data_IF_564788383924
#
_entry.id   IF_564788383924
#
_cell.length_a   1.000
_cell.length_b   1.000
_cell.length_c   1.000
_cell.angle_alpha   90.00
_cell.angle_beta   90.00
_cell.angle_gamma   90.00
#
_symmetry.space_group_name_H-M   'P 1'
#
loop_
_entity.id
_entity.type
_entity.pdbx_description
1 polymer ?
#
# COMPACT_ATOMS: atom_id res chain seq x y z
N UNK A 1 -4.55 -1.32 23.87
CA UNK A 1 -5.26 0.22 23.80
C UNK A 1 -5.29 0.15 22.38
N UNK A 2 -6.40 0.61 21.67
CA UNK A 2 -6.32 1.10 20.46
C UNK A 2 -6.28 2.37 20.09
N UNK A 3 -5.00 2.50 18.77
CA UNK A 3 -4.32 4.14 18.97
C UNK A 3 -5.94 4.87 18.34
N UNK A 4 -6.54 6.08 18.83
CA UNK A 4 -7.43 6.59 18.40
C UNK A 4 -6.37 8.06 17.44
N UNK A 5 -6.87 8.52 16.43
CA UNK A 5 -6.53 9.65 15.92
C UNK A 5 -7.07 10.65 16.54
N UNK A 6 -6.59 12.29 16.48
CA UNK A 6 -7.28 13.21 16.74
C UNK A 6 -8.94 13.37 16.97
N UNK A 7 -8.89 13.18 15.56
CA UNK A 7 -10.37 13.08 14.70
C UNK A 7 -11.04 12.14 15.16
N UNK A 8 -10.66 11.11 15.65
CA UNK A 8 -11.36 10.09 16.29
C UNK A 8 -12.34 10.00 17.61
N UNK A 9 -12.12 11.06 18.11
CA UNK A 9 -11.77 11.19 20.20
C UNK A 9 -13.73 11.25 19.99
N UNK A 10 -15.11 11.83 19.27
CA UNK A 10 -16.05 11.20 19.35
C UNK A 10 -16.04 9.81 19.39
N UNK A 11 -15.34 9.05 18.51
CA UNK A 11 -15.62 7.36 18.24
C UNK A 11 -15.16 6.86 19.54
N UNK A 12 -13.79 7.50 20.03
CA UNK A 12 -13.20 7.33 21.57
C UNK A 12 -13.78 6.59 22.43
N UNK A 13 -14.64 7.56 22.50
CA UNK A 13 -15.37 8.23 24.12
C UNK A 13 -16.75 7.30 23.83
N UNK A 14 -17.29 7.21 22.92
CA UNK A 14 -18.61 5.86 22.47
C UNK A 14 -17.73 4.49 22.48
N UNK A 15 -16.96 4.05 22.41
CA UNK A 15 -16.22 2.95 22.64
C UNK A 15 -15.77 2.87 24.32
N UNK A 16 -15.35 3.47 24.54
CA UNK A 16 -15.11 3.49 26.35
C UNK A 16 -16.28 3.67 26.67
N UNK A 17 -17.70 4.27 26.13
CA UNK A 17 -18.83 4.28 27.08
C UNK A 17 -19.38 2.65 26.94
N UNK A 18 -19.06 2.25 25.56
CA UNK A 18 -19.97 0.52 25.50
C UNK A 18 -18.80 -0.13 26.22
N UNK A 19 -17.40 0.15 26.65
CA UNK A 19 -16.68 -1.41 27.62
C UNK A 19 -17.42 -0.99 29.07
N UNK A 20 -17.13 0.27 29.49
CA UNK A 20 -18.26 0.63 31.01
C UNK A 20 -19.10 -0.24 31.00
N UNK A 21 -20.31 -0.08 30.03
CA UNK A 21 -21.53 -0.58 29.81
C UNK A 21 -21.88 -2.12 29.97
N UNK A 22 -20.73 -2.89 29.31
CA UNK A 22 -20.12 -4.08 29.01
C UNK A 22 -19.53 -4.70 30.89
N UNK A 23 -18.72 -3.87 31.32
CA UNK A 23 -18.43 -4.43 32.71
C UNK A 23 -19.62 -4.39 33.48
N UNK A 24 -20.86 -3.38 33.58
CA UNK A 24 -22.18 -3.26 34.18
C UNK A 24 -22.81 -4.33 33.86
N UNK A 25 -22.60 -5.05 32.72
CA UNK A 25 -23.87 -6.13 32.05
C UNK A 25 -25.10 -5.61 31.42
N UNK A 26 -24.65 -4.23 31.12
CA UNK A 26 -25.83 -3.35 30.54
C UNK A 26 -26.20 -3.27 28.95
N UNK A 27 -27.36 -4.52 28.54
CA UNK A 27 -26.81 -4.73 27.32
C UNK A 27 -28.22 -3.93 26.64
N UNK A 28 -28.85 -3.25 27.17
CA UNK A 28 -29.46 -2.13 26.43
C UNK A 28 -28.84 -1.04 26.30
N UNK A 29 -27.94 -0.51 27.31
CA UNK A 29 -26.97 0.77 26.99
C UNK A 29 -26.07 0.31 26.25
N UNK A 30 -25.48 -1.00 25.78
CA UNK A 30 -24.95 -1.85 24.70
C UNK A 30 -25.41 -1.41 23.08
N UNK A 31 -26.58 -1.84 23.11
CA UNK A 31 -27.38 -1.45 22.50
C UNK A 31 -27.65 -0.70 21.42
N UNK A 32 -27.65 0.48 22.47
CA UNK A 32 -27.64 1.84 21.70
C UNK A 32 -26.69 2.53 21.56
N UNK A 33 -25.35 2.31 22.56
CA UNK A 33 -24.22 3.02 22.08
C UNK A 33 -23.60 2.10 20.66
N UNK A 34 -23.82 0.99 20.40
CA UNK A 34 -23.99 0.54 19.61
C UNK A 34 -24.28 1.20 18.05
N UNK A 35 -25.28 1.65 18.20
CA UNK A 35 -25.97 2.60 17.10
C UNK A 35 -25.61 3.55 16.80
N UNK A 36 -25.55 4.53 17.97
CA UNK A 36 -24.61 5.75 17.55
C UNK A 36 -23.29 6.16 17.72
N UNK A 37 -22.05 4.60 17.78
CA UNK A 37 -21.13 4.22 17.22
C UNK A 37 -21.11 4.45 15.91
N UNK A 38 -22.06 3.50 15.30
CA UNK A 38 -22.08 3.38 13.96
C UNK A 38 -22.76 4.82 13.44
N UNK A 39 -23.43 5.28 12.89
CA UNK A 39 -23.78 6.70 12.92
C UNK A 39 -22.13 7.41 13.47
N UNK A 40 -22.38 7.78 14.19
CA UNK A 40 -20.66 8.72 14.12
C UNK A 40 -19.33 8.16 13.57
N UNK A 41 -18.99 6.86 13.38
CA UNK A 41 -18.16 6.51 12.39
C UNK A 41 -18.60 6.97 11.31
N UNK A 42 -19.77 6.77 10.45
CA UNK A 42 -20.12 7.06 8.91
C UNK A 42 -20.01 8.85 8.76
N UNK A 43 -20.19 9.30 9.91
CA UNK A 43 -20.73 10.92 10.28
C UNK A 43 -18.86 11.42 9.92
N UNK A 44 -17.74 10.52 10.68
CA UNK A 44 -16.83 11.40 10.97
C UNK A 44 -15.63 10.65 9.57
N UNK A 45 -15.95 9.63 9.19
CA UNK A 45 -15.56 9.15 7.91
C UNK A 45 -15.89 9.34 6.60
N UNK A 46 -16.92 9.89 6.77
CA UNK A 46 -17.33 10.45 5.18
C UNK A 46 -17.10 11.49 4.50
N UNK A 47 -15.88 12.43 5.64
CA UNK A 47 -15.90 13.98 5.47
C UNK A 47 -14.08 13.81 6.01
N UNK A 48 -13.60 12.93 5.56
CA UNK A 48 -12.10 13.17 5.88
C UNK A 48 -11.27 14.22 4.81
N UNK A 49 -10.59 14.91 5.48
CA UNK A 49 -10.07 15.52 4.30
C UNK A 49 -8.49 15.01 4.20
N UNK A 50 -7.64 15.55 3.20
CA UNK A 50 -6.31 14.62 2.89
C UNK A 50 -5.34 14.36 3.79
N UNK A 51 -5.46 15.21 4.83
CA UNK A 51 -4.01 15.51 6.12
C UNK A 51 -4.94 14.47 7.18
N UNK A 52 -5.69 14.00 7.15
CA UNK A 52 -6.76 12.85 7.83
C UNK A 52 -6.29 11.39 7.03
N UNK A 53 -6.75 11.57 5.95
CA UNK A 53 -6.10 10.46 5.03
C UNK A 53 -4.70 10.28 5.07
N UNK A 54 -4.05 11.07 5.06
CA UNK A 54 -2.43 10.66 5.69
C UNK A 54 -2.29 10.15 6.61
N UNK A 55 -2.77 10.63 7.75
CA UNK A 55 -2.81 10.06 9.02
C UNK A 55 -3.62 8.34 8.95
N UNK A 56 -4.17 8.28 8.45
CA UNK A 56 -5.10 7.09 8.25
C UNK A 56 -3.89 5.89 7.47
N UNK A 57 -3.36 6.18 6.52
CA UNK A 57 -2.40 5.76 5.61
C UNK A 57 -1.25 5.34 6.26
N UNK A 58 -0.65 5.72 7.65
CA UNK A 58 0.33 6.23 8.64
C UNK A 58 -0.12 5.19 9.85
N UNK A 59 -1.45 5.07 9.84
CA UNK A 59 -1.73 4.20 11.49
C UNK A 59 -1.26 3.38 11.70
N UNK A 60 -1.14 3.30 13.65
CA UNK A 60 0.16 1.99 13.69
C UNK A 60 -0.88 0.59 13.34
N UNK A 61 -2.03 0.70 13.82
CA UNK A 61 -3.09 -0.39 13.40
C UNK A 61 -3.35 -0.79 12.07
N UNK A 62 -2.98 -0.24 10.71
CA UNK A 62 -3.23 0.00 9.84
C UNK A 62 -2.36 -1.87 9.40
N UNK A 63 -3.09 -2.51 8.40
CA UNK A 63 -2.40 -3.56 8.02
C UNK A 63 -1.46 -3.46 6.91
N UNK A 64 -0.31 -4.30 7.16
CA UNK A 64 0.95 -3.88 6.27
C UNK A 64 0.68 -5.41 5.45
N UNK A 65 1.55 -4.87 4.53
CA UNK A 65 1.75 -6.24 3.49
C UNK A 65 1.74 -8.00 3.82
N UNK A 66 2.48 -8.21 4.81
CA UNK A 66 2.47 -9.58 5.90
C UNK A 66 0.95 -9.82 6.18
N UNK A 67 0.25 -8.81 7.06
CA UNK A 67 -1.24 -9.85 7.96
C UNK A 67 -2.18 -9.06 6.28
N UNK A 68 -1.96 -8.70 5.48
CA UNK A 68 -2.66 -8.86 4.05
C UNK A 68 -2.55 -10.63 3.18
N UNK A 69 -1.25 -10.76 3.20
CA UNK A 69 -0.54 -11.86 2.79
C UNK A 69 -0.81 -13.20 3.91
N UNK A 70 -1.11 -13.09 5.11
CA UNK A 70 -1.55 -13.64 5.75
C UNK A 70 -2.72 -14.36 5.95
N UNK A 71 -3.91 -13.30 5.57
CA UNK A 71 -4.93 -13.33 5.74
C UNK A 71 -5.94 -14.00 4.33
N UNK A 72 -5.21 -13.59 2.78
CA UNK A 72 -5.88 -14.29 1.76
C UNK A 72 -4.90 -15.11 1.31
N UNK A 73 -3.69 -15.69 1.64
CA UNK A 73 -2.50 -16.63 0.84
C UNK A 73 -2.64 -17.86 1.42
N UNK A 74 -3.31 -18.87 0.52
CA UNK A 74 -3.36 -20.62 0.61
C UNK A 74 -1.77 -21.09 0.59
N UNK A 75 -1.74 -21.66 1.40
CA UNK A 75 -0.15 -22.59 1.13
C UNK A 75 0.61 -21.32 0.23
N UNK A 76 0.72 -20.66 1.57
CA UNK A 76 2.00 -19.51 1.05
C UNK A 76 3.34 -19.55 1.61
N UNK A 77 4.45 -19.51 0.16
CA UNK A 77 6.03 -20.05 0.91
C UNK A 77 6.79 -18.63 0.76
N UNK A 78 7.29 -18.37 1.77
CA UNK A 78 8.20 -17.08 1.52
C UNK A 78 9.72 -17.37 0.97
N UNK A 79 9.85 -16.64 -0.23
CA UNK A 79 11.38 -16.65 -0.90
C UNK A 79 11.85 -15.72 -0.26
N UNK A 80 13.16 -15.65 -0.30
CA UNK A 80 14.31 -14.86 0.65
C UNK A 80 15.57 -14.67 -0.23
N UNK A 81 16.29 -13.64 0.16
CA UNK A 81 17.82 -13.19 -0.58
C UNK A 81 17.92 -12.82 -2.28
N UNK A 82 18.59 -11.86 -2.34
CA UNK A 82 18.56 -11.43 -3.51
C UNK A 82 19.28 -12.12 -4.42
N UNK A 83 20.46 -13.25 -4.02
CA UNK A 83 21.14 -14.14 -4.54
C UNK A 83 22.54 -13.16 -5.17
N UNK A 84 22.76 -12.21 -4.43
CA UNK A 84 23.72 -11.09 -4.82
C UNK A 84 24.91 -10.80 -3.43
N UNK A 85 23.55 -10.20 -2.68
CA UNK A 85 24.40 -9.90 -1.04
C UNK A 85 23.67 -10.25 -0.09
N UNK A 86 22.64 -10.27 0.39
CA UNK A 86 21.91 -10.59 1.41
C UNK A 86 20.51 -10.27 1.32
N UNK A 87 19.71 -10.73 2.38
CA UNK A 87 18.52 -10.83 3.01
C UNK A 87 17.87 -8.90 2.65
N UNK A 88 16.92 -8.35 2.02
CA UNK A 88 16.42 -7.02 3.05
C UNK A 88 14.79 -7.82 2.93
N UNK A 89 14.26 -7.61 4.24
CA UNK A 89 13.37 -8.06 5.16
C UNK A 89 12.25 -6.64 5.34
N UNK A 90 12.63 -5.32 4.31
CA UNK A 90 11.69 -4.23 4.12
C UNK A 90 11.25 -4.75 2.68
N UNK A 91 11.82 -5.94 2.06
CA UNK A 91 10.60 -6.33 0.94
C UNK A 91 10.08 -7.64 1.39
N UNK A 92 8.77 -8.40 1.45
CA UNK A 92 8.47 -9.74 1.27
C UNK A 92 8.59 -10.51 0.39
N UNK A 93 8.34 -11.64 -0.43
CA UNK A 93 8.27 -12.32 -1.38
C UNK A 93 7.86 -13.79 -1.02
N UNK A 94 6.27 -13.63 -1.59
CA UNK A 94 6.13 -15.17 -1.23
C UNK A 94 4.79 -15.87 -2.87
N UNK A 95 5.02 -16.77 -2.63
CA UNK A 95 4.21 -17.61 -3.61
C UNK A 95 3.11 -18.72 -2.79
N UNK A 96 1.96 -18.62 -3.55
CA UNK A 96 0.97 -19.45 -3.19
C UNK A 96 -0.59 -19.23 -4.05
N UNK A 97 -1.59 -19.48 -3.27
CA UNK A 97 -2.94 -19.70 -3.83
C UNK A 97 -3.80 -18.27 -3.33
N UNK A 98 -3.92 -17.64 -4.44
CA UNK A 98 -5.44 -15.95 -4.64
C UNK A 98 -6.55 -16.83 -4.89
N UNK A 99 -7.54 -16.99 -4.14
CA UNK A 99 -8.89 -17.38 -4.91
C UNK A 99 -8.55 -18.91 -6.06
N UNK A 100 -7.98 -19.80 -5.62
CA UNK A 100 -7.47 -20.68 -6.44
C UNK A 100 -6.43 -19.98 -7.32
N UNK A 101 -5.78 -19.35 -7.60
CA UNK A 101 -4.90 -19.01 -8.51
C UNK A 101 -3.88 -19.03 -8.07
N UNK A 102 -2.77 -19.49 -8.56
CA UNK A 102 -1.00 -19.58 -8.13
C UNK A 102 -0.64 -18.63 -8.73
N UNK A 103 0.02 -17.52 -7.07
CA UNK A 103 0.14 -16.37 -7.48
C UNK A 103 1.50 -15.52 -6.76
N UNK A 104 2.63 -15.17 -7.71
CA UNK A 104 3.37 -14.20 -6.39
C UNK A 104 2.82 -13.15 -5.67
N UNK A 105 3.60 -12.93 -4.25
CA UNK A 105 2.69 -12.05 -4.10
C UNK A 105 4.41 -10.81 -3.70
N UNK A 106 4.37 -10.10 -4.08
CA UNK A 106 5.59 -8.48 -3.73
C UNK A 106 5.07 -7.70 -2.49
N UNK A 107 5.68 -7.74 -1.40
CA UNK A 107 5.34 -6.73 -0.75
C UNK A 107 6.32 -5.95 0.26
N UNK A 108 6.34 -4.35 0.05
CA UNK A 108 7.13 -3.21 0.93
C UNK A 108 6.07 -3.68 2.45
N UNK A 109 7.23 -4.30 3.90
CA UNK A 109 6.92 -4.19 4.74
C UNK A 109 7.24 -3.57 5.85
N UNK A 110 6.51 -2.51 6.45
CA UNK A 110 6.73 -1.80 7.66
C UNK A 110 7.06 -3.29 9.09
N UNK A 111 7.91 -2.39 9.98
CA UNK A 111 7.63 -3.38 11.04
C UNK A 111 6.78 -2.79 12.26
N UNK A 112 6.26 -3.61 12.98
CA UNK A 112 5.34 -3.24 14.20
C UNK A 112 6.59 -3.77 15.45
N UNK A 113 6.59 -2.04 16.49
CA UNK A 113 7.85 -2.33 17.69
C UNK A 113 8.82 -2.20 17.30
N UNK A 114 9.99 -1.41 17.97
CA UNK A 114 11.70 -0.65 17.67
C UNK A 114 11.51 -2.13 17.23
N UNK A 115 11.73 -3.05 17.82
CA UNK A 115 12.79 -3.97 17.09
C UNK A 115 12.76 -4.60 15.55
N UNK A 116 11.04 -4.45 15.29
CA UNK A 116 10.85 -5.08 14.00
C UNK A 116 10.99 -3.57 12.60
N UNK A 117 10.94 -2.22 13.47
CA UNK A 117 10.58 -1.32 12.34
C UNK A 117 12.68 -1.20 12.18
N UNK A 118 13.41 -1.72 13.16
CA UNK A 118 14.41 -1.25 12.85
C UNK A 118 15.05 -2.74 11.92
N UNK A 119 14.66 -3.78 11.82
CA UNK A 119 14.98 -4.75 11.06
C UNK A 119 14.56 -5.04 9.77
N UNK A 120 13.06 -3.79 9.22
CA UNK A 120 12.74 -3.31 8.60
C UNK A 120 12.73 -2.05 8.11
N UNK A 121 13.70 -1.40 7.90
CA UNK A 121 14.62 -0.23 8.16
C UNK A 121 13.52 0.58 8.36
N UNK A 122 12.78 0.63 9.07
CA UNK A 122 11.68 1.44 9.23
C UNK A 122 10.44 1.43 7.61
N UNK A 123 10.51 0.13 7.21
CA UNK A 123 9.76 -0.16 5.47
C UNK A 123 10.39 0.68 4.08
N UNK A 124 11.78 1.21 4.72
CA UNK A 124 12.59 1.49 3.36
C UNK A 124 13.42 0.44 3.00
N UNK A 125 13.47 0.36 1.72
CA UNK A 125 13.90 -1.28 1.48
C UNK A 125 15.56 -0.46 0.64
N UNK A 126 16.63 -1.59 0.95
CA UNK A 126 17.93 -1.13 0.33
C UNK A 126 17.80 -1.98 -1.18
N UNK A 127 19.04 -1.61 -1.79
CA UNK A 127 18.75 -1.97 -3.20
C UNK A 127 18.74 -3.54 -3.68
N UNK A 128 19.28 -4.58 -1.96
CA UNK A 128 18.88 -5.71 -2.06
C UNK A 128 17.55 -6.55 -2.15
N UNK A 129 16.60 -5.49 -1.31
CA UNK A 129 15.38 -5.87 -1.85
C UNK A 129 14.93 -5.67 -2.87
N UNK A 130 15.33 -4.40 -3.52
CA UNK A 130 14.67 -4.33 -5.06
C UNK A 130 15.23 -5.51 -6.04
N UNK A 131 16.71 -6.10 -5.86
CA UNK A 131 16.69 -7.00 -6.43
C UNK A 131 15.94 -8.57 -6.41
N UNK A 132 15.82 -8.44 -4.92
CA UNK A 132 15.11 -9.63 -4.87
C UNK A 132 13.96 -9.61 -5.19
N UNK A 133 12.96 -8.40 -5.28
CA UNK A 133 11.77 -8.49 -5.68
C UNK A 133 11.48 -8.66 -7.70
N UNK A 134 12.65 -8.43 -8.06
CA UNK A 134 13.27 -8.10 -9.48
C UNK A 134 13.36 -9.95 -9.85
N UNK A 135 13.93 -10.59 -8.89
CA UNK A 135 14.41 -12.08 -9.18
C UNK A 135 13.15 -12.93 -9.08
N UNK A 136 12.39 -12.74 -8.06
CA UNK A 136 11.00 -13.23 -7.55
C UNK A 136 10.36 -13.30 -8.96
N UNK A 137 9.96 -11.52 -9.16
CA UNK A 137 9.53 -11.41 -10.42
C UNK A 137 10.04 -11.82 -11.75
N UNK A 138 11.13 -12.60 -11.81
CA UNK A 138 11.35 -13.13 -12.95
C UNK A 138 11.25 -14.30 -12.84
N UNK A 139 11.26 -15.23 -12.36
CA UNK A 139 10.69 -16.60 -11.46
C UNK A 139 9.18 -16.37 -12.04
N UNK A 140 8.19 -15.50 -11.27
CA UNK A 140 7.11 -15.36 -11.60
C UNK A 140 6.73 -15.61 -13.60
N UNK A 141 7.26 -14.55 -14.27
CA UNK A 141 7.29 -14.87 -15.57
C UNK A 141 7.57 -16.28 -15.88
N UNK A 142 8.74 -16.88 -15.86
CA UNK A 142 9.16 -18.09 -16.43
C UNK A 142 7.88 -19.30 -15.81
N UNK A 143 7.17 -19.00 -15.03
CA UNK A 143 6.42 -20.13 -14.63
C UNK A 143 4.60 -19.79 -14.90
N UNK A 144 4.67 -18.48 -15.68
CA UNK A 144 3.69 -17.63 -16.38
C UNK A 144 2.11 -17.96 -14.78
N UNK A 145 3.39 -17.53 -14.28
CA UNK A 145 2.19 -16.92 -12.39
C UNK A 145 2.34 -15.53 -12.83
N UNK A 146 1.08 -14.70 -12.47
CA UNK A 146 0.83 -13.37 -11.93
C UNK A 146 1.36 -12.74 -10.69
N UNK A 147 1.63 -11.55 -10.69
CA UNK A 147 2.01 -11.01 -9.89
C UNK A 147 1.22 -9.81 -9.02
N UNK A 148 1.18 -9.87 -7.65
CA UNK A 148 0.30 -9.06 -7.04
C UNK A 148 1.59 -8.03 -5.86
N UNK A 149 1.61 -6.82 -6.39
CA UNK A 149 2.33 -5.69 -5.35
C UNK A 149 2.34 -5.05 -4.58
N UNK A 150 2.54 -5.07 -3.25
CA UNK A 150 1.52 -4.23 -2.42
C UNK A 150 2.85 -3.59 -1.65
N UNK A 151 2.13 -2.02 -1.86
CA UNK A 151 3.09 -1.03 -1.86
C UNK A 151 2.48 -0.33 -0.23
N UNK A 152 3.97 -0.61 0.16
CA UNK A 152 3.96 0.66 1.64
C UNK A 152 4.99 0.68 2.22
N UNK A 153 5.67 2.01 1.92
CA UNK A 153 6.91 2.17 2.09
C UNK A 153 6.36 3.77 2.29
N UNK A 154 7.59 4.68 3.17
CA UNK A 154 7.85 6.04 3.06
C UNK A 154 8.76 6.58 1.95
N UNK A 155 9.58 5.54 1.33
CA UNK A 155 11.22 6.11 0.33
C UNK A 155 11.99 4.55 0.23
N UNK A 156 12.85 4.82 -0.86
CA UNK A 156 14.13 4.18 -0.64
C UNK A 156 14.70 4.22 0.73
N UNK A 157 15.63 3.58 0.93
CA UNK A 157 16.94 3.83 2.25
C UNK A 157 17.40 4.50 1.62
N UNK A 158 18.08 5.89 1.94
CA UNK A 158 18.84 6.80 1.92
C UNK A 158 20.49 6.72 1.99
N UNK A 159 20.13 6.03 3.40
CA UNK A 159 22.18 5.25 3.42
C UNK A 159 22.85 5.40 2.41
N UNK A 160 24.22 5.74 2.92
CA UNK A 160 25.10 5.85 2.17
C UNK A 160 25.67 4.10 1.41
N UNK A 161 25.35 3.31 2.86
CA UNK A 161 25.52 1.71 2.22
C UNK A 161 24.74 1.23 1.23
N UNK A 162 23.55 2.12 1.18
CA UNK A 162 22.93 1.87 0.09
C UNK A 162 23.14 2.55 -1.13
N UNK A 163 23.69 3.36 -1.44
CA UNK A 163 23.92 4.21 -2.27
C UNK A 163 25.38 3.28 -3.25
N UNK A 164 26.60 2.75 -1.96
CA UNK A 164 27.38 2.06 -2.53
C UNK A 164 26.77 0.82 -3.08
N UNK A 165 25.96 0.34 -3.05
CA UNK A 165 25.05 -1.09 -3.13
C UNK A 165 24.64 -0.86 -4.23
N UNK A 166 24.35 0.12 -5.23
CA UNK A 166 24.02 0.58 -6.20
C UNK A 166 22.11 1.00 -5.67
N UNK A 167 21.70 1.68 -5.08
CA UNK A 167 20.28 2.44 -4.84
C UNK A 167 19.78 2.33 -6.52
N UNK A 168 20.10 3.52 -6.66
CA UNK A 168 19.34 4.14 -7.94
C UNK A 168 19.65 3.06 -9.44
N UNK A 169 20.67 2.23 -9.40
CA UNK A 169 20.65 1.03 -10.68
C UNK A 169 19.46 0.21 -10.05
N UNK A 170 19.39 -0.47 -8.79
CA UNK A 170 17.87 -1.55 -8.47
C UNK A 170 16.75 -0.80 -8.63
N UNK A 171 16.49 0.51 -8.40
CA UNK A 171 15.18 1.07 -8.74
C UNK A 171 14.64 1.03 -10.04
N UNK A 172 16.17 1.96 -10.88
CA UNK A 172 16.03 1.87 -12.43
C UNK A 172 15.69 0.47 -13.19
N UNK A 173 16.53 -0.62 -12.96
CA UNK A 173 16.45 -1.93 -13.49
C UNK A 173 14.98 -2.22 -13.05
N UNK A 174 14.76 -2.24 -11.83
CA UNK A 174 13.43 -3.09 -11.78
C UNK A 174 12.09 -2.03 -12.73
N UNK A 175 12.27 -0.92 -12.44
CA UNK A 175 11.24 -0.42 -13.60
C UNK A 175 11.32 -0.56 -15.09
N UNK A 176 12.52 -0.75 -15.54
CA UNK A 176 13.06 -0.87 -16.84
C UNK A 176 12.68 -2.45 -17.24
N UNK A 177 12.94 -3.46 -15.97
CA UNK A 177 12.37 -5.16 -16.61
C UNK A 177 10.79 -5.53 -16.56
N UNK A 178 10.36 -4.65 -15.30
CA UNK A 178 8.61 -4.83 -14.72
C UNK A 178 8.05 -4.41 -16.39
N UNK A 179 8.30 -3.11 -16.75
CA UNK A 179 7.96 -2.44 -17.91
C UNK A 179 7.34 -3.60 -18.88
N UNK A 180 8.57 -4.30 -19.33
CA UNK A 180 8.79 -5.95 -19.70
C UNK A 180 8.20 -6.88 -20.16
N UNK A 181 8.11 -7.50 -18.53
CA UNK A 181 7.73 -8.91 -17.54
C UNK A 181 6.09 -9.75 -18.81
N UNK A 182 6.47 -10.18 -19.17
CA UNK A 182 5.72 -11.38 -19.91
C UNK A 182 4.46 -12.23 -18.87
N UNK A 183 3.95 -11.23 -17.95
CA UNK A 183 3.36 -11.90 -17.20
C UNK A 183 2.35 -10.48 -16.56
N UNK A 184 1.16 -11.08 -16.03
CA UNK A 184 0.00 -10.07 -15.45
C UNK A 184 0.66 -9.64 -13.92
N UNK A 185 0.80 -8.27 -13.92
CA UNK A 185 0.96 -7.43 -12.93
C UNK A 185 -0.09 -6.78 -12.28
N UNK A 186 -0.37 -7.02 -11.10
CA UNK A 186 -1.39 -5.54 -10.39
C UNK A 186 -0.79 -5.12 -9.08
N UNK A 187 -0.87 -3.87 -8.79
CA UNK A 187 -0.30 -3.33 -7.95
C UNK A 187 -1.20 -2.36 -7.20
N UNK A 188 -0.92 -2.26 -5.74
CA UNK A 188 -2.03 -1.88 -4.82
C UNK A 188 -0.82 -1.00 -3.83
N UNK A 189 -0.95 0.56 -3.87
CA UNK A 189 -0.67 1.11 -2.40
C UNK A 189 -1.53 0.71 -1.02
N UNK A 190 -1.20 -0.03 -0.44
CA UNK A 190 -2.30 -0.30 0.89
C UNK A 190 -1.51 0.31 2.28
N UNK A 191 -0.91 1.75 1.85
CA UNK A 191 -0.68 2.58 2.62
C UNK A 191 0.11 3.87 2.70
N UNK A 192 1.10 3.65 2.54
CA UNK A 192 2.17 4.89 2.24
C UNK A 192 2.72 4.50 0.29
N UNK A 193 2.81 5.19 -0.33
CA UNK A 193 3.69 4.99 -1.62
C UNK A 193 4.52 6.24 -2.11
N UNK A 194 5.71 5.92 -1.22
CA UNK A 194 6.72 6.85 -1.18
C UNK A 194 7.64 7.03 -2.45
N UNK A 195 7.85 7.54 -2.90
CA UNK A 195 8.60 8.07 -4.24
C UNK A 195 9.36 7.19 -5.32
N UNK A 196 11.00 7.03 -5.22
CA UNK A 196 11.51 5.75 -5.90
C UNK A 196 11.54 4.32 -5.59
N UNK A 197 10.99 4.26 -4.00
CA UNK A 197 10.90 3.36 -3.47
C UNK A 197 9.32 2.23 -3.73
N UNK A 198 8.47 3.20 -3.66
CA UNK A 198 7.51 2.78 -4.55
C UNK A 198 7.23 2.45 -5.63
N UNK A 199 7.73 3.27 -6.74
CA UNK A 199 7.93 3.00 -8.01
C UNK A 199 8.42 1.44 -8.59
N UNK A 200 9.63 1.25 -7.57
CA UNK A 200 10.25 0.50 -7.75
C UNK A 200 9.48 -0.95 -8.37
N UNK A 201 8.16 -1.05 -7.50
CA UNK A 201 7.55 -2.57 -7.28
C UNK A 201 5.98 -1.61 -7.98
N UNK A 202 6.09 -0.42 -8.96
CA UNK A 202 4.60 0.06 -9.19
C UNK A 202 4.07 0.22 -10.71
N UNK A 203 5.18 -0.04 -11.47
CA UNK A 203 5.21 -0.23 -13.28
C UNK A 203 4.61 -1.81 -13.06
N UNK A 204 2.93 -1.79 -13.38
CA UNK A 204 1.94 -2.83 -13.52
C UNK A 204 0.78 -2.33 -14.48
N UNK A 205 0.19 -3.28 -14.65
CA UNK A 205 -0.90 -3.50 -15.81
C UNK A 205 -2.08 -2.26 -14.97
N UNK A 206 -2.10 -2.83 -13.78
CA UNK A 206 -3.14 -1.83 -13.16
C UNK A 206 -2.43 -1.94 -12.09
N UNK A 207 -2.67 -0.28 -11.55
CA UNK A 207 -2.30 0.52 -10.21
C UNK A 207 -3.30 0.88 -9.81
N UNK A 208 -3.60 0.42 -8.37
CA UNK A 208 -4.61 0.84 -7.57
C UNK A 208 -3.99 1.06 -6.18
N UNK A 209 -5.00 1.79 -5.77
CA UNK A 209 -4.80 2.55 -4.42
C UNK A 209 -6.15 1.79 -3.37
N UNK A 210 -5.98 2.05 -1.98
CA UNK A 210 -7.21 1.91 -0.90
C UNK A 210 -7.30 2.92 -0.63
N UNK A 211 -8.63 3.21 -0.19
CA UNK A 211 -9.36 4.72 -0.15
C UNK A 211 -8.33 5.40 0.60
N UNK A 212 -8.09 5.20 1.47
CA UNK A 212 -7.39 6.05 2.57
C UNK A 212 -5.58 5.40 2.66
N UNK A 213 -5.06 5.56 1.45
CA UNK A 213 -3.81 4.85 1.07
C UNK A 213 -3.15 6.28 0.51
N UNK A 214 -1.99 6.68 0.56
CA UNK A 214 -1.17 7.98 0.00
C UNK A 214 0.04 7.36 -1.33
N UNK A 215 -0.15 8.28 -2.50
CA UNK A 215 0.86 8.04 -2.95
C UNK A 215 1.67 9.62 -3.56
N UNK A 216 2.94 9.42 -3.16
CA UNK A 216 3.78 10.69 -3.50
C UNK A 216 5.24 9.94 -3.85
N UNK A 217 5.74 11.56 -4.62
CA UNK A 217 6.98 11.66 -4.63
C UNK A 217 8.11 12.26 -3.75
N UNK A 218 7.43 13.06 -2.48
CA UNK A 218 8.01 13.07 -1.43
C UNK A 218 7.38 13.48 -0.20
N UNK A 219 7.83 12.95 0.91
CA UNK A 219 6.85 13.76 2.06
C UNK A 219 6.08 14.68 1.85
N UNK A 220 4.85 14.79 2.69
CA UNK A 220 4.13 16.50 3.22
C UNK A 220 5.46 17.12 4.26
N UNK A 221 6.21 16.55 4.80
CA UNK A 221 7.06 17.58 5.59
C UNK A 221 8.28 18.21 5.16
N UNK A 222 8.41 16.81 4.15
CA UNK A 222 10.20 17.57 3.37
C UNK A 222 9.64 18.32 2.52
N UNK A 223 8.12 18.12 1.96
CA UNK A 223 7.62 18.99 0.83
C UNK A 223 7.63 20.61 1.37
N UNK A 224 6.78 20.49 2.82
CA UNK A 224 6.67 21.98 3.19
C UNK A 224 7.83 22.11 4.10
N UNK A 225 8.68 21.68 3.99
CA UNK A 225 9.96 22.36 4.20
C UNK A 225 10.81 23.16 2.84
N UNK A 226 10.44 22.45 2.36
CA UNK A 226 11.13 22.89 1.09
C UNK A 226 10.54 24.13 0.42
N UNK A 227 8.95 24.26 0.26
CA UNK A 227 8.47 25.45 -0.22
C UNK A 227 8.39 26.34 0.93
N UNK A 228 8.07 26.26 2.22
CA UNK A 228 7.86 27.03 3.38
C UNK A 228 8.52 27.25 4.32
N UNK A 229 9.88 26.55 3.90
CA UNK A 229 10.89 26.49 4.93
C UNK A 229 9.87 26.31 6.54
N UNK A 230 9.63 25.68 6.30
CA UNK A 230 8.37 25.10 7.68
C UNK A 230 7.74 23.63 7.51
N UNK A 231 8.49 22.26 8.36
CA UNK A 231 7.82 21.63 8.51
C UNK A 231 6.30 20.78 8.94
N UNK A 232 6.04 22.20 9.91
CA UNK A 232 4.78 22.29 10.54
C UNK A 232 3.36 22.37 9.71
N UNK A 233 3.66 22.95 8.59
CA UNK A 233 3.14 23.20 7.21
C UNK A 233 2.67 21.61 6.36
N UNK A 234 2.97 20.81 7.01
CA UNK A 234 2.38 19.69 6.34
C UNK A 234 1.18 19.39 6.37
N UNK A 235 0.16 19.77 6.62
CA UNK A 235 -1.11 20.12 6.88
C UNK A 235 -1.32 20.58 5.32
N UNK A 236 -1.21 22.07 4.99
CA UNK A 236 -1.12 23.01 3.72
C UNK A 236 -0.50 21.62 2.80
N UNK A 237 0.71 21.24 2.86
CA UNK A 237 1.41 20.68 1.46
C UNK A 237 0.85 19.41 1.81
N UNK A 238 0.06 18.78 2.57
CA UNK A 238 -0.55 17.23 1.84
C UNK A 238 -1.88 17.56 0.86
N UNK A 239 -2.84 18.85 1.01
CA UNK A 239 -3.59 19.42 0.48
C UNK A 239 -3.11 19.93 -1.07
N UNK A 240 -1.95 20.41 -0.92
CA UNK A 240 -1.55 20.97 -2.37
C UNK A 240 -0.72 20.05 -2.84
N UNK A 241 -0.46 19.26 -2.73
CA UNK A 241 0.73 18.25 -3.14
C UNK A 241 -0.53 16.76 -4.41
N UNK A 242 -1.52 16.64 -3.59
CA UNK A 242 -2.71 15.99 -4.56
C UNK A 242 -2.41 14.15 -4.51
N UNK A 243 -2.17 13.85 -3.35
CA UNK A 243 -1.63 12.54 -2.84
C UNK A 243 -2.67 11.58 -2.72
N UNK A 244 -4.03 11.59 -1.98
CA UNK A 244 -4.88 10.80 -2.16
C UNK A 244 -5.76 9.68 -3.34
N UNK A 245 -5.64 8.79 -2.65
CA UNK A 245 -6.50 8.04 -3.93
C UNK A 245 -7.03 8.42 -4.69
N UNK A 246 -8.11 9.67 -4.48
CA UNK A 246 -9.23 9.93 -5.14
C UNK A 246 -8.55 11.19 -6.04
N UNK A 247 -7.64 11.86 -5.74
CA UNK A 247 -7.09 12.92 -6.41
C UNK A 247 -6.08 12.36 -7.74
N UNK A 248 -5.45 11.04 -7.49
CA UNK A 248 -4.58 10.69 -8.24
C UNK A 248 -5.45 9.57 -9.53
N UNK A 249 -6.73 9.29 -8.83
CA UNK A 249 -7.43 8.30 -9.89
C UNK A 249 -8.23 10.17 -10.71
N UNK A 250 -8.04 10.40 -10.16
CA UNK A 250 -8.88 12.15 -10.84
C UNK A 250 -7.67 12.60 -12.25
N UNK A 251 -6.92 12.32 -11.68
CA UNK A 251 -5.17 12.91 -12.51
C UNK A 251 -4.89 11.79 -13.30
N UNK A 252 -5.77 10.35 -13.81
CA UNK A 252 -5.46 9.33 -14.17
C UNK A 252 -4.36 8.75 -13.92
N UNK A 253 -3.60 9.05 -12.36
CA UNK A 253 -2.02 8.21 -12.71
C UNK A 253 -2.08 6.85 -11.68
N UNK A 254 -3.69 6.85 -11.42
CA UNK A 254 -4.16 5.20 -11.10
C UNK A 254 -5.36 4.66 -11.81
N UNK A 255 -5.56 3.52 -11.83
CA UNK A 255 -6.23 2.36 -12.25
C UNK A 255 -7.86 2.34 -12.13
N UNK A 256 -7.77 2.68 -10.33
CA UNK A 256 -8.44 2.17 -9.67
C UNK A 256 -8.83 3.19 -8.07
N UNK A 257 -9.72 3.26 -7.19
CA UNK A 257 -9.63 3.02 -5.72
C UNK A 257 -10.55 1.91 -5.39
N UNK A 258 -9.15 1.32 -4.25
CA UNK A 258 -10.18 0.19 -3.82
C UNK A 258 -11.07 0.55 -3.25
N UNK A 259 -12.17 0.48 -2.36
CA UNK A 259 -13.11 1.14 -0.83
C UNK A 259 -12.87 0.15 -0.31
N UNK A 260 -12.28 0.90 1.01
CA UNK A 260 -12.12 0.13 2.36
C UNK A 260 -13.29 0.29 2.82
N UNK A 261 -13.48 -0.48 4.13
CA UNK A 261 -14.42 -0.79 5.26
C UNK A 261 -14.74 0.85 5.61
N UNK A 262 -15.82 1.29 5.96
CA UNK A 262 -16.08 2.88 6.34
C UNK A 262 -15.61 3.46 7.49
N UNK A 263 -15.03 1.98 8.82
CA UNK A 263 -14.39 3.00 9.70
C UNK A 263 -12.90 2.41 9.34
N UNK A 264 -12.46 2.34 7.99
CA UNK A 264 -10.74 1.64 7.49
C UNK A 264 -10.21 0.82 7.81
N UNK A 265 -9.15 0.21 7.15
CA UNK A 265 -8.43 -0.76 6.89
C UNK A 265 -7.95 -1.47 8.90
N UNK A 266 -7.52 -0.14 9.52
CA UNK A 266 -7.03 -0.49 10.64
C UNK A 266 -8.16 -0.69 11.69
N UNK A 267 -9.50 -0.70 11.81
CA UNK A 267 -10.23 -1.31 12.38
C UNK A 267 -11.06 -2.51 11.88
N UNK A 268 -10.77 -2.75 10.50
CA UNK A 268 -11.64 -3.94 9.85
C UNK A 268 -10.28 -4.44 8.74
N UNK A 269 -9.52 -5.04 9.45
CA UNK A 269 -8.66 -5.65 8.30
C UNK A 269 -8.71 -6.66 7.37
N UNK A 270 -10.10 -7.71 7.92
CA UNK A 270 -10.43 -8.68 7.00
C UNK A 270 -11.67 -7.81 5.65
N UNK A 271 -12.55 -6.95 5.83
CA UNK A 271 -12.93 -6.53 5.03
C UNK A 271 -11.90 -6.00 3.94
N UNK A 272 -11.11 -5.31 4.55
CA UNK A 272 -10.00 -4.70 3.88
C UNK A 272 -9.38 -5.58 3.05
N UNK A 273 -8.78 -6.78 3.59
CA UNK A 273 -8.02 -7.52 2.84
C UNK A 273 -9.48 -8.45 1.82
N UNK A 274 -10.75 -8.73 1.98
CA UNK A 274 -11.84 -8.49 1.43
C UNK A 274 -11.80 -7.66 0.00
N UNK A 275 -11.69 -6.90 -0.13
CA UNK A 275 -12.19 -5.65 -1.42
C UNK A 275 -10.51 -5.81 -1.89
N UNK A 276 -9.72 -5.84 -1.26
CA UNK A 276 -8.36 -6.33 -2.35
C UNK A 276 -8.05 -7.64 -3.16
N UNK A 277 -8.44 -8.59 -2.25
CA UNK A 277 -8.72 -9.64 -3.07
C UNK A 277 -9.92 -9.93 -4.05
N UNK A 278 -10.86 -9.20 -3.79
CA UNK A 278 -11.91 -9.16 -4.82
C UNK A 278 -11.19 -8.69 -6.18
N UNK A 279 -10.48 -7.22 -5.63
CA UNK A 279 -10.41 -6.52 -6.84
C UNK A 279 -9.29 -7.21 -7.76
N UNK A 280 -8.23 -7.76 -6.73
CA UNK A 280 -7.16 -8.24 -7.61
C UNK A 280 -7.51 -9.34 -8.31
N UNK A 281 -8.57 -10.53 -8.21
CA UNK A 281 -9.02 -11.69 -9.34
C UNK A 281 -10.16 -11.21 -10.33
N UNK A 282 -10.94 -9.64 -9.56
CA UNK A 282 -11.63 -9.09 -11.02
C UNK A 282 -10.33 -8.71 -12.24
N UNK A 283 -9.81 -8.32 -11.67
CA UNK A 283 -8.49 -7.74 -12.99
C UNK A 283 -7.91 -8.59 -13.59
N UNK A 284 -7.26 -9.66 -12.77
CA UNK A 284 -6.45 -10.61 -13.33
C UNK A 284 -7.67 -11.55 -14.13
N UNK A 285 -8.45 -11.67 -13.84
CA UNK A 285 -9.11 -12.02 -15.21
C UNK A 285 -9.84 -11.49 -16.32
N UNK A 286 -9.38 -10.11 -16.48
CA UNK A 286 -9.46 -9.59 -17.30
C UNK A 286 -8.15 -9.37 -18.13
N UNK A 287 -7.31 -9.44 -17.62
CA UNK A 287 -5.94 -9.44 -17.68
C UNK A 287 -5.48 -10.41 -18.96
N UNK A 288 -5.91 -12.23 -17.99
CA UNK A 288 -5.51 -12.94 -19.00
C UNK A 288 -6.32 -13.15 -19.91
N UNK A 289 -7.17 -12.41 -20.65
CA UNK A 289 -8.16 -12.75 -21.62
C UNK A 289 -7.09 -12.12 -22.81
N UNK A 290 -6.04 -11.18 -22.34
CA UNK A 290 -5.09 -10.76 -23.42
C UNK A 290 -3.72 -11.50 -23.72
N UNK A 291 -3.91 -11.52 -25.07
CA UNK A 291 -2.22 -11.91 -25.82
C UNK A 291 -1.30 -11.57 -24.68
N UNK A 292 -0.36 -12.13 -24.88
CA UNK A 292 0.64 -11.27 -23.92
C UNK A 292 1.55 -10.45 -24.50
N UNK A 293 1.81 -10.31 -25.46
CA UNK A 293 2.39 -8.94 -25.76
C UNK A 293 1.71 -8.17 -26.24
N UNK A 294 0.49 -8.20 -26.07
CA UNK A 294 -0.63 -7.01 -25.75
C UNK A 294 -0.57 -6.82 -24.89
N UNK A 295 -0.63 -7.60 -23.94
CA UNK A 295 -0.67 -7.11 -22.27
C UNK A 295 0.53 -5.89 -22.09
N UNK A 296 2.11 -6.19 -22.82
CA UNK A 296 3.42 -6.09 -22.29
C UNK A 296 3.29 -4.47 -23.34
N UNK A 297 2.20 -4.25 -24.36
CA UNK A 297 1.93 -3.18 -25.10
C UNK A 297 1.82 -2.10 -24.46
N UNK A 298 0.11 -3.06 -23.74
CA UNK A 298 -0.81 -1.79 -23.74
C UNK A 298 -0.02 -1.14 -21.66
N UNK A 299 0.55 -2.13 -21.31
CA UNK A 299 1.28 -1.60 -19.61
C UNK A 299 2.10 -0.24 -20.17
N UNK A 300 3.08 -0.56 -21.60
CA UNK A 300 3.57 0.80 -22.13
C UNK A 300 3.28 1.89 -22.05
N UNK A 301 1.98 1.52 -23.05
CA UNK A 301 1.08 2.57 -23.95
C UNK A 301 0.57 3.62 -22.67
N UNK A 302 0.23 2.66 -21.53
CA UNK A 302 -0.40 3.43 -20.61
C UNK A 302 0.71 4.16 -19.38
N UNK A 303 2.22 3.70 -19.27
CA UNK A 303 2.65 4.22 -18.65
C UNK A 303 3.60 5.89 -19.71
N UNK A 304 3.23 5.77 -20.92
CA UNK A 304 3.89 6.90 -22.11
C UNK A 304 2.88 7.80 -22.10
N UNK A 305 1.43 7.10 -21.74
CA UNK A 305 0.07 8.42 -21.44
C UNK A 305 0.44 9.03 -20.22
N UNK A 306 0.55 8.56 -19.10
CA UNK A 306 0.84 9.25 -18.49
C UNK A 306 0.83 11.14 -18.11
N UNK A 307 -0.14 11.59 -17.84
CA UNK A 307 0.17 13.22 -17.89
C UNK A 307 -0.09 13.78 -18.96
N UNK A 308 -1.00 15.25 -19.11
CA UNK A 308 -1.68 16.15 -20.32
C UNK A 308 -0.63 17.27 -20.45
N UNK A 309 -1.10 17.47 -21.58
CA UNK A 309 0.27 18.46 -21.87
C UNK A 309 -1.13 19.22 -22.84
N UNK A 310 -0.78 20.72 -23.40
CA UNK A 310 -1.33 21.45 -24.28
C UNK A 310 -0.01 22.11 -25.09
N UNK A 311 -0.07 21.43 -26.40
CA UNK A 311 0.82 22.19 -27.35
C UNK A 311 0.86 23.54 -27.80
#
# INVERSE_FOLDING_TARGET
MSNYLDFEKSIKQIDEDIANARIRGDEHAIEILNKNLSKEIIKVYKNLNEYQRLQLARHPDRPYSIDYIRSFLVDGYEIHGDRAFREDPAIVCFIGYIGGKKTVVIGEQKGRGTKNKLRRNFGMPHPEGYRKALRVAKMAEKFNLPILFLIDTPGAYPGVGAEERGQSEAIARNLFEFANLKTPIIAVVIGEGGSGGALAIGVADRLAMMKNSVFSVISPEGCAAILWNDPSKQEQATKSMKITADDLKHLSLVDAVIEEPINGAHRDKDGAAKALVNYFISELAELEKLDINELVAKRIDKILSIGAYEE
#
